data_IF_775102985758
#
_entry.id   IF_775102985758
#
_cell.length_a   1.000
_cell.length_b   1.000
_cell.length_c   1.000
_cell.angle_alpha   90.00
_cell.angle_beta   90.00
_cell.angle_gamma   90.00
#
_symmetry.space_group_name_H-M   'P 1'
#
loop_
_entity.id
_entity.type
_entity.pdbx_description
1 polymer ?
#
# COMPACT_ATOMS: atom_id res chain seq x y z
N UNK A 1 16.62 6.37 15.94
CA UNK A 1 15.73 6.46 15.23
C UNK A 1 14.51 4.93 15.44
N UNK A 2 13.24 5.34 15.42
CA UNK A 2 12.23 4.59 16.02
C UNK A 2 12.58 3.23 14.65
N UNK A 3 12.74 2.59 14.59
CA UNK A 3 12.88 1.71 13.68
C UNK A 3 10.92 1.34 13.19
N UNK A 4 10.59 2.19 12.26
CA UNK A 4 9.26 2.27 11.52
C UNK A 4 8.41 0.50 11.13
N UNK A 5 7.44 0.57 11.73
CA UNK A 5 6.36 -0.57 11.13
C UNK A 5 6.80 -1.31 10.00
N UNK A 6 7.49 -0.58 8.91
CA UNK A 6 7.99 -1.16 7.66
C UNK A 6 8.88 -2.17 7.95
N UNK A 7 10.34 -1.38 8.57
CA UNK A 7 11.08 -2.32 8.36
C UNK A 7 11.32 -3.35 9.46
N UNK A 8 10.24 -3.60 10.05
CA UNK A 8 9.77 -4.74 11.02
C UNK A 8 9.20 -6.24 10.40
N UNK A 9 8.20 -5.58 9.03
CA UNK A 9 7.64 -6.61 8.12
C UNK A 9 8.62 -6.90 7.07
N UNK A 10 9.38 -5.93 6.89
CA UNK A 10 10.51 -6.25 5.46
C UNK A 10 11.71 -7.27 5.98
N UNK A 11 11.96 -7.14 7.01
CA UNK A 11 13.07 -7.95 7.72
C UNK A 11 12.45 -9.45 8.08
N UNK A 12 10.95 -9.33 8.79
CA UNK A 12 10.58 -10.62 8.57
C UNK A 12 10.53 -11.71 7.29
N UNK A 13 9.98 -10.91 6.15
CA UNK A 13 9.66 -11.57 5.09
C UNK A 13 11.04 -12.35 4.53
N UNK A 14 12.25 -11.22 4.18
CA UNK A 14 13.71 -11.40 4.32
C UNK A 14 14.04 -12.84 4.74
N UNK A 15 13.86 -12.85 6.08
CA UNK A 15 14.22 -13.98 7.33
C UNK A 15 13.08 -15.18 6.41
N UNK A 16 11.87 -15.37 6.36
CA UNK A 16 11.17 -16.11 5.49
C UNK A 16 12.05 -16.87 4.13
N UNK A 17 12.25 -15.53 3.27
CA UNK A 17 12.83 -15.67 2.07
C UNK A 17 14.05 -16.79 2.14
N UNK A 18 15.02 -16.37 3.23
CA UNK A 18 16.32 -16.87 2.82
C UNK A 18 16.65 -18.05 4.03
N UNK A 19 15.37 -18.25 4.87
CA UNK A 19 15.61 -19.51 5.92
C UNK A 19 14.38 -20.52 6.19
N UNK A 20 13.30 -20.00 5.57
CA UNK A 20 11.56 -20.53 6.03
C UNK A 20 11.09 -21.03 4.74
N UNK A 21 11.81 -21.03 2.99
CA UNK A 21 11.07 -21.75 2.44
C UNK A 21 10.33 -21.20 1.23
N UNK A 22 10.28 -19.62 1.89
CA UNK A 22 9.43 -19.10 0.81
C UNK A 22 10.01 -18.52 -0.42
N UNK A 23 9.54 -19.02 -1.35
CA UNK A 23 9.38 -18.87 -2.66
C UNK A 23 8.66 -17.92 -3.69
N UNK A 24 9.17 -16.83 -3.16
CA UNK A 24 8.62 -14.96 -4.16
C UNK A 24 7.75 -15.07 -5.66
N UNK A 25 8.64 -16.26 -5.83
CA UNK A 25 8.15 -16.53 -7.42
C UNK A 25 6.82 -17.57 -7.42
N UNK A 26 6.47 -18.18 -6.31
CA UNK A 26 5.52 -19.33 -6.57
C UNK A 26 3.85 -18.05 -6.27
N UNK A 27 2.95 -18.29 -6.75
CA UNK A 27 1.82 -17.91 -6.58
C UNK A 27 1.11 -18.12 -4.97
N UNK A 28 1.33 -20.06 -4.74
CA UNK A 28 0.57 -20.35 -3.98
C UNK A 28 1.26 -19.77 -2.50
N UNK A 29 2.65 -19.86 -2.64
CA UNK A 29 3.00 -19.08 -1.15
C UNK A 29 3.16 -17.64 -1.08
N UNK A 30 2.67 -16.71 -2.58
CA UNK A 30 2.18 -15.49 -2.28
C UNK A 30 0.76 -15.35 -1.28
N UNK A 31 0.03 -16.34 -1.84
CA UNK A 31 -1.53 -16.61 -1.38
C UNK A 31 -1.69 -16.78 -0.14
N UNK A 32 -0.48 -18.14 0.35
CA UNK A 32 -0.26 -18.09 1.53
C UNK A 32 -0.47 -17.31 2.36
N UNK A 33 0.92 -16.13 1.92
CA UNK A 33 1.76 -14.93 3.03
C UNK A 33 -0.07 -13.97 3.25
N UNK A 34 -0.45 -14.00 2.10
CA UNK A 34 -1.48 -12.59 2.36
C UNK A 34 -2.87 -13.44 3.37
N UNK A 35 -3.08 -14.41 3.14
CA UNK A 35 -3.89 -15.08 3.90
C UNK A 35 -3.54 -15.10 5.20
N UNK A 36 -2.76 -15.58 5.65
CA UNK A 36 -1.55 -15.35 7.03
C UNK A 36 -1.47 -14.13 7.64
N UNK A 37 -0.91 -13.42 7.01
CA UNK A 37 -0.65 -12.07 7.41
C UNK A 37 -1.10 -10.44 6.91
N UNK A 38 -2.01 -10.46 5.85
CA UNK A 38 -2.97 -9.27 5.57
C UNK A 38 -3.44 -8.53 6.46
N UNK A 39 -4.33 -9.28 7.33
CA UNK A 39 -4.85 -8.54 8.38
C UNK A 39 -3.97 -8.00 9.59
N UNK A 40 -2.84 -9.08 9.66
CA UNK A 40 -2.16 -8.96 11.09
C UNK A 40 -1.41 -7.03 10.76
N UNK A 41 -0.86 -6.73 9.45
CA UNK A 41 -0.12 -5.88 8.73
C UNK A 41 -1.35 -5.17 8.77
N UNK A 42 -2.37 -5.32 8.14
CA UNK A 42 -3.17 -3.84 8.55
C UNK A 42 -3.35 -3.01 9.80
N UNK A 43 -3.82 -4.21 10.63
CA UNK A 43 -4.25 -3.73 12.19
C UNK A 43 -2.66 -3.18 12.71
N UNK A 44 -1.41 -3.70 12.52
CA UNK A 44 -0.66 -2.87 12.84
C UNK A 44 -0.07 -1.97 12.16
N UNK A 45 -0.50 -1.52 11.06
CA UNK A 45 -0.14 -0.14 10.16
C UNK A 45 -0.90 0.76 10.70
N UNK A 46 -2.36 0.60 10.71
CA UNK A 46 -3.73 1.90 11.50
C UNK A 46 -3.08 1.89 12.41
N UNK A 47 -2.43 1.15 13.55
CA UNK A 47 -2.11 1.56 15.06
C UNK A 47 -1.02 1.91 14.99
N UNK A 48 0.20 2.02 14.08
CA UNK A 48 0.95 3.27 13.75
C UNK A 48 0.61 4.37 13.48
N UNK A 49 -0.22 4.20 12.42
CA UNK A 49 -0.63 5.81 12.06
C UNK A 49 -1.69 6.26 12.91
N UNK A 50 -2.42 5.78 13.95
CA UNK A 50 -2.61 6.80 14.99
C UNK A 50 -1.52 6.99 15.97
N UNK A 51 -0.71 6.12 16.44
CA UNK A 51 0.76 6.20 17.34
C UNK A 51 1.54 7.35 16.64
N UNK A 52 1.47 7.58 15.46
CA UNK A 52 2.14 8.54 15.06
C UNK A 52 1.93 9.90 14.54
N UNK A 53 0.32 9.91 14.57
CA UNK A 53 -0.84 11.05 14.64
C UNK A 53 -0.75 11.77 16.29
N UNK A 54 -0.50 11.25 16.96
CA UNK A 54 -0.89 11.88 18.44
C UNK A 54 0.26 11.65 19.26
N UNK A 55 1.61 11.48 18.25
CA UNK A 55 2.99 11.83 18.92
C UNK A 55 3.02 13.01 19.08
N UNK A 56 4.11 13.75 19.99
CA UNK A 56 4.47 15.34 20.29
C UNK A 56 5.41 15.31 19.22
N UNK A 57 5.55 16.29 18.24
CA UNK A 57 6.52 16.71 18.07
C UNK A 57 6.64 18.43 18.04
N UNK A 58 8.37 18.68 17.99
CA UNK A 58 8.60 19.90 18.37
C UNK A 58 9.09 20.54 17.12
N UNK A 59 8.41 21.75 16.66
CA UNK A 59 9.05 22.26 15.23
C UNK A 59 9.47 23.89 16.09
N UNK A 60 10.62 24.00 15.39
CA UNK A 60 11.69 25.33 16.38
C UNK A 60 10.54 26.65 15.91
N UNK A 61 10.58 27.86 17.24
CA UNK A 61 9.79 28.46 17.49
C UNK A 61 8.40 28.20 17.80
N UNK A 62 7.92 26.88 17.70
CA UNK A 62 6.62 26.71 17.69
C UNK A 62 6.14 25.93 19.29
N UNK A 63 5.28 25.79 19.67
CA UNK A 63 4.61 25.00 20.92
C UNK A 63 4.67 23.41 20.31
N UNK A 64 5.68 22.60 21.35
CA UNK A 64 4.77 20.99 21.01
C UNK A 64 3.49 20.91 20.78
N UNK A 65 3.15 19.83 19.26
CA UNK A 65 1.75 19.86 18.91
C UNK A 65 1.94 18.48 18.36
N UNK A 66 1.01 17.85 18.08
CA UNK A 66 0.63 16.53 17.75
C UNK A 66 0.43 16.80 16.07
N UNK A 67 1.15 16.22 15.16
CA UNK A 67 0.26 15.94 13.39
C UNK A 67 -1.46 16.07 13.68
N UNK A 68 -2.05 15.28 14.04
CA UNK A 68 -3.18 15.99 14.23
C UNK A 68 -3.81 17.22 15.38
N UNK A 69 -3.29 17.66 15.91
CA UNK A 69 -3.09 19.31 16.03
C UNK A 69 -2.89 20.06 15.42
N UNK A 70 -1.55 20.03 14.59
CA UNK A 70 -1.02 21.06 13.50
C UNK A 70 -2.31 20.65 12.40
N UNK A 71 -2.65 19.75 11.67
CA UNK A 71 -3.53 19.79 10.70
C UNK A 71 -5.22 19.91 11.08
N UNK A 72 -5.57 19.64 12.31
CA UNK A 72 -6.56 20.83 12.47
C UNK A 72 -6.23 22.22 12.71
N UNK A 73 -5.65 22.80 13.39
CA UNK A 73 -4.82 24.29 13.54
C UNK A 73 -4.78 24.62 12.10
N UNK A 74 -3.93 24.10 11.17
CA UNK A 74 -4.18 24.36 9.82
C UNK A 74 -5.25 24.47 8.58
N UNK A 75 -6.33 23.44 9.24
CA UNK A 75 -7.44 23.46 8.54
C UNK A 75 -8.18 24.66 9.04
N UNK A 76 -8.08 25.56 10.09
CA UNK A 76 -8.71 26.39 10.84
C UNK A 76 -8.27 27.57 10.20
N UNK A 77 -7.21 27.55 10.18
CA UNK A 77 -6.29 29.21 9.93
C UNK A 77 -6.10 29.30 8.99
N UNK A 78 -5.46 27.95 7.63
CA UNK A 78 -5.49 28.33 6.05
C UNK A 78 -6.44 27.99 5.13
N UNK A 79 -7.02 27.64 5.86
CA UNK A 79 -8.67 26.54 4.83
C UNK A 79 -8.05 24.92 4.79
N UNK A 80 -8.99 24.39 3.60
CA UNK A 80 -8.73 23.32 2.94
C UNK A 80 -7.98 22.93 2.37
N UNK A 81 -6.75 22.31 3.02
CA UNK A 81 -5.37 21.84 1.96
C UNK A 81 -5.19 21.58 0.66
N UNK A 82 -4.74 21.66 -0.47
CA UNK A 82 -5.17 21.91 -1.74
C UNK A 82 -5.75 22.50 -2.76
N UNK A 83 -6.68 23.50 -1.80
CA UNK A 83 -7.78 24.40 -2.38
C UNK A 83 -7.07 25.72 -1.67
N UNK A 84 -6.51 26.60 -2.68
CA UNK A 84 -6.37 28.15 -1.98
C UNK A 84 -7.36 28.37 -1.18
N UNK A 85 -7.72 29.06 -0.03
CA UNK A 85 -9.01 30.16 0.22
C UNK A 85 -9.39 30.65 -0.68
N UNK A 86 -10.45 30.59 -1.36
CA UNK A 86 -11.15 31.77 -1.88
C UNK A 86 -11.41 32.71 -1.76
N UNK A 87 -10.32 33.49 -1.84
CA UNK A 87 -10.58 34.62 -1.37
C UNK A 87 -11.89 35.47 -2.75
N UNK A 88 -13.29 35.55 -1.92
CA UNK A 88 -14.42 36.19 -2.52
C UNK A 88 -14.17 37.56 -2.77
N UNK A 89 -12.92 37.99 -2.98
CA UNK A 89 -12.19 39.12 -3.19
C UNK A 89 -11.63 39.75 -4.40
N UNK A 90 -10.49 38.19 -4.99
CA UNK A 90 -9.91 38.31 -6.20
C UNK A 90 -10.88 37.58 -7.31
N UNK A 91 -11.75 39.11 -7.73
CA UNK A 91 -12.76 38.66 -8.93
C UNK A 91 -12.05 38.83 -10.17
N UNK A 92 -10.76 37.72 -10.34
CA UNK A 92 -10.70 37.23 -11.63
C UNK A 92 -11.85 36.49 -11.88
N UNK A 93 -11.87 37.08 -12.60
CA UNK A 93 -13.25 36.46 -13.84
C UNK A 93 -12.61 34.92 -14.49
N UNK A 94 -12.38 34.10 -14.02
CA UNK A 94 -12.06 33.00 -15.15
C UNK A 94 -12.56 33.13 -16.47
N UNK A 95 -12.06 33.70 -17.47
CA UNK A 95 -12.58 34.10 -18.96
C UNK A 95 -12.51 32.26 -19.20
N UNK A 96 -11.56 31.87 -19.12
CA UNK A 96 -11.45 30.05 -19.89
C UNK A 96 -11.11 29.38 -18.95
N UNK A 97 -11.71 28.36 -17.99
CA UNK A 97 -11.56 27.54 -17.67
C UNK A 97 -10.66 26.72 -18.16
N UNK A 98 -11.06 26.58 -19.39
CA UNK A 98 -10.19 25.25 -20.34
C UNK A 98 -8.73 25.70 -20.07
N UNK A 99 -8.33 26.73 -20.32
CA UNK A 99 -6.85 26.94 -19.98
C UNK A 99 -6.35 27.35 -18.71
N UNK A 100 -7.29 27.49 -17.79
CA UNK A 100 -6.57 27.83 -15.96
C UNK A 100 -6.02 26.54 -15.79
N UNK A 101 -4.69 27.22 -14.92
CA UNK A 101 -3.63 26.66 -14.93
C UNK A 101 -2.92 25.26 -15.81
N UNK A 102 -3.02 25.81 -17.14
CA UNK A 102 -2.28 25.03 -18.06
C UNK A 102 -1.12 26.37 -18.67
N UNK A 103 0.45 25.39 -18.36
CA UNK A 103 1.53 26.69 -18.68
C UNK A 103 1.73 25.99 -20.30
N UNK A 104 1.24 26.83 -20.86
CA UNK A 104 1.38 26.72 -22.77
C UNK A 104 2.72 26.78 -22.88
N UNK A 105 3.76 27.77 -21.94
CA UNK A 105 5.23 27.94 -22.09
C UNK A 105 5.96 26.21 -22.43
N UNK A 106 5.76 25.73 -21.20
CA UNK A 106 5.70 24.39 -21.25
C UNK A 106 5.72 23.32 -22.26
N UNK A 107 4.20 23.65 -22.10
CA UNK A 107 4.00 22.45 -23.54
C UNK A 107 4.32 23.13 -24.63
N UNK A 108 4.70 24.55 -25.27
CA UNK A 108 5.26 24.21 -26.55
C UNK A 108 7.24 24.47 -26.30
N UNK A 109 8.02 24.21 -25.12
CA UNK A 109 8.75 23.43 -24.96
C UNK A 109 8.97 22.06 -25.65
N UNK A 110 10.46 22.17 -26.69
CA UNK A 110 10.10 20.53 -27.57
C UNK A 110 11.22 20.01 -26.71
N UNK A 111 12.14 20.53 -25.97
CA UNK A 111 13.10 19.57 -24.70
C UNK A 111 12.56 18.78 -23.52
N UNK A 112 11.50 19.70 -22.90
CA UNK A 112 10.56 19.32 -22.05
C UNK A 112 8.93 18.62 -22.46
N UNK A 113 8.77 18.31 -23.55
CA UNK A 113 7.62 17.84 -24.13
C UNK A 113 8.73 15.74 -24.36
N UNK A 114 9.75 16.24 -24.81
CA UNK A 114 10.32 14.85 -25.63
C UNK A 114 10.36 14.33 -23.93
N UNK A 115 11.54 14.77 -23.12
CA UNK A 115 11.44 14.47 -21.96
C UNK A 115 10.54 13.55 -20.87
N UNK A 116 9.05 14.24 -21.14
CA UNK A 116 7.66 14.14 -20.72
C UNK A 116 7.52 12.57 -21.49
N UNK A 117 7.73 12.23 -22.61
CA UNK A 117 7.12 11.41 -23.47
C UNK A 117 8.37 10.45 -23.23
N UNK A 118 9.17 10.55 -22.93
CA UNK A 118 10.44 9.13 -22.82
C UNK A 118 9.52 8.95 -21.39
N UNK A 119 9.32 9.62 -20.44
CA UNK A 119 9.39 9.19 -19.09
C UNK A 119 7.87 8.65 -18.58
N UNK A 120 6.68 8.71 -19.96
CA UNK A 120 5.54 8.28 -19.27
C UNK A 120 5.20 7.93 -21.10
N UNK A 121 5.33 6.76 -21.14
CA UNK A 121 5.40 5.95 -22.78
C UNK A 121 3.57 5.66 -22.50
N UNK A 122 3.22 6.37 -23.15
CA UNK A 122 1.40 6.15 -23.20
C UNK A 122 0.42 7.36 -22.93
N UNK A 123 1.17 8.13 -22.38
CA UNK A 123 0.85 9.71 -21.98
C UNK A 123 0.68 9.99 -23.16
N UNK A 124 -0.47 9.98 -23.89
CA UNK A 124 -0.96 11.12 -25.19
C UNK A 124 -1.21 12.34 -24.78
N UNK A 125 -0.85 13.74 -24.97
CA UNK A 125 -1.13 15.27 -24.32
C UNK A 125 -2.66 15.22 -25.29
N UNK A 126 -3.12 14.48 -25.92
CA UNK A 126 -4.43 15.17 -26.80
C UNK A 126 -6.00 13.77 -25.85
N UNK A 127 -5.25 13.00 -25.03
CA UNK A 127 -6.06 12.04 -24.27
C UNK A 127 -6.53 12.71 -23.25
N UNK A 128 -7.80 13.68 -23.37
CA UNK A 128 -8.73 14.36 -22.46
C UNK A 128 -8.15 15.28 -21.38
N UNK A 129 -8.08 16.13 -21.16
CA UNK A 129 -7.26 17.07 -19.81
C UNK A 129 -8.26 16.96 -18.59
N UNK A 130 -9.41 16.16 -18.86
CA UNK A 130 -10.59 15.95 -17.58
C UNK A 130 -10.17 14.40 -17.42
N UNK A 131 -9.83 13.54 -17.78
CA UNK A 131 -9.83 11.94 -17.68
C UNK A 131 -8.93 11.99 -16.60
N UNK A 132 -8.99 12.55 -15.41
CA UNK A 132 -8.04 12.41 -14.03
C UNK A 132 -9.05 10.93 -13.44
N UNK A 133 -8.13 9.95 -13.53
CA UNK A 133 -8.76 8.52 -13.10
C UNK A 133 -9.50 8.79 -11.97
N UNK A 134 -10.54 8.49 -12.09
CA UNK A 134 -11.70 8.76 -10.68
C UNK A 134 -10.99 8.22 -9.48
N UNK A 135 -9.90 7.62 -9.51
CA UNK A 135 -9.18 6.74 -8.30
C UNK A 135 -7.68 7.45 -7.94
N UNK A 136 -7.12 8.26 -7.80
CA UNK A 136 -6.13 8.82 -8.53
C UNK A 136 -5.23 7.95 -6.97
N UNK A 137 -5.88 8.29 -5.72
CA UNK A 137 -5.40 7.83 -4.49
C UNK A 137 -6.37 6.02 -4.05
N UNK A 138 -6.49 5.49 -5.20
CA UNK A 138 -7.14 4.17 -4.88
C UNK A 138 -6.13 3.32 -6.01
N UNK A 139 -5.10 2.17 -5.56
CA UNK A 139 -4.49 1.52 -6.04
C UNK A 139 -5.48 -0.08 -5.73
N UNK A 140 -6.13 -0.47 -7.09
CA UNK A 140 -6.81 -1.18 -7.51
C UNK A 140 -5.11 -2.49 -7.07
N UNK A 141 -5.59 -3.36 -5.99
CA UNK A 141 -4.48 -4.62 -5.55
C UNK A 141 -5.73 -5.71 -5.90
N UNK A 142 -6.03 -6.53 -6.13
CA UNK A 142 -5.86 -8.00 -6.87
C UNK A 142 -5.64 -8.76 -5.59
N UNK A 143 -6.52 -9.43 -4.93
CA UNK A 143 -6.07 -10.38 -3.90
C UNK A 143 -5.47 -11.43 -4.69
N UNK A 144 -4.51 -12.46 -4.63
CA UNK A 144 -4.26 -13.66 -5.09
C UNK A 144 -5.11 -14.85 -5.11
N UNK A 145 -5.20 -15.21 -5.99
CA UNK A 145 -5.99 -16.48 -6.54
C UNK A 145 -5.56 -17.29 -5.21
N UNK A 146 -6.27 -17.86 -4.79
CA UNK A 146 -6.76 -19.23 -3.74
C UNK A 146 -6.09 -20.57 -4.16
N UNK A 147 -5.63 -21.16 -4.26
CA UNK A 147 -5.15 -22.30 -4.89
C UNK A 147 -5.76 -23.71 -4.37
N UNK A 148 -6.65 -23.55 -3.15
CA UNK A 148 -7.06 -25.08 -2.47
C UNK A 148 -8.71 -24.44 -2.61
N UNK A 149 -8.98 -25.23 -2.68
CA UNK A 149 -10.97 -25.33 -2.71
C UNK A 149 -11.53 -25.13 -1.18
N UNK A 150 -12.50 -24.56 -0.73
CA UNK A 150 -13.14 -24.02 -0.22
C UNK A 150 -12.80 -25.11 1.51
N UNK A 151 -13.18 -26.35 1.20
CA UNK A 151 -12.93 -27.09 2.53
C UNK A 151 -11.86 -27.58 3.11
N UNK A 152 -10.45 -27.40 2.12
CA UNK A 152 -9.04 -27.33 1.95
C UNK A 152 -8.85 -26.20 3.20
N UNK A 153 -9.57 -25.16 2.27
CA UNK A 153 -8.87 -23.82 3.07
C UNK A 153 -9.36 -23.71 5.18
N UNK A 154 -10.83 -24.07 4.90
CA UNK A 154 -11.38 -24.44 6.56
C UNK A 154 -10.68 -25.57 7.09
N UNK A 155 -9.82 -26.53 6.71
CA UNK A 155 -9.08 -27.63 7.09
C UNK A 155 -7.87 -27.00 7.24
N UNK A 156 -6.65 -26.33 6.71
CA UNK A 156 -5.55 -25.66 6.74
C UNK A 156 -5.94 -24.78 7.73
N UNK A 157 -7.16 -24.10 8.01
CA UNK A 157 -7.26 -22.89 8.92
C UNK A 157 -7.63 -23.82 10.78
N UNK A 158 -8.04 -24.80 10.63
CA UNK A 158 -8.49 -25.88 11.75
C UNK A 158 -7.02 -26.28 12.14
N UNK A 159 -6.45 -27.22 11.29
CA UNK A 159 -4.95 -28.03 11.90
C UNK A 159 -4.32 -26.56 11.94
N UNK A 160 -4.05 -25.69 11.85
CA UNK A 160 -3.07 -24.62 12.13
C UNK A 160 -3.33 -24.20 13.46
N UNK A 161 -5.00 -23.71 13.60
CA UNK A 161 -5.13 -23.49 14.97
C UNK A 161 -5.07 -24.05 16.08
N UNK A 162 -4.95 -25.27 15.57
CA UNK A 162 -4.67 -26.61 16.66
C UNK A 162 -3.22 -26.63 17.49
N UNK A 163 -2.68 -25.93 16.08
CA UNK A 163 -0.71 -26.04 16.55
C UNK A 163 -0.13 -25.17 17.09
N UNK A 164 -0.60 -23.57 16.72
CA UNK A 164 0.15 -22.77 16.63
C UNK A 164 -0.34 -21.72 17.15
N UNK A 165 -0.24 -19.89 17.73
CA UNK A 165 -0.92 -19.20 18.15
C UNK A 165 -0.72 -18.06 16.66
N UNK A 166 -1.97 -18.48 15.59
CA UNK A 166 -1.99 -17.44 14.61
C UNK A 166 -1.68 -15.96 14.65
N UNK A 167 -2.45 -15.44 16.03
CA UNK A 167 -3.01 -14.17 16.37
C UNK A 167 -1.18 -13.18 16.78
N UNK A 168 -0.78 -14.20 17.23
CA UNK A 168 0.55 -14.06 17.85
C UNK A 168 1.06 -12.56 17.08
N UNK A 169 1.69 -11.58 17.97
CA UNK A 169 2.34 -10.64 17.37
C UNK A 169 3.65 -10.77 17.42
N UNK A 170 4.68 -12.02 17.94
CA UNK A 170 5.82 -12.22 18.04
C UNK A 170 6.42 -12.73 16.73
N UNK A 171 7.21 -11.95 16.35
CA UNK A 171 7.89 -12.20 15.13
C UNK A 171 8.40 -13.75 14.84
N UNK A 172 8.50 -14.17 16.12
CA UNK A 172 9.75 -15.75 16.18
C UNK A 172 8.24 -16.91 16.24
N UNK A 173 7.30 -16.68 16.31
CA UNK A 173 6.12 -17.14 16.76
C UNK A 173 5.17 -16.98 14.94
N UNK A 174 5.88 -16.68 14.83
CA UNK A 174 4.64 -15.78 13.13
C UNK A 174 5.95 -16.65 12.07
N UNK A 175 7.35 -16.76 12.40
CA UNK A 175 7.76 -17.88 11.56
C UNK A 175 7.51 -18.98 11.72
N UNK A 176 7.07 -19.45 12.65
CA UNK A 176 6.99 -20.91 13.43
C UNK A 176 5.34 -21.01 12.52
N UNK A 177 4.72 -20.29 12.32
CA UNK A 177 3.15 -20.08 11.77
C UNK A 177 3.43 -20.17 10.13
N UNK A 178 4.33 -19.60 9.39
CA UNK A 178 4.82 -19.64 8.06
C UNK A 178 5.10 -21.01 8.18
N UNK A 179 5.89 -21.77 8.49
CA UNK A 179 6.73 -22.89 8.48
C UNK A 179 5.64 -23.92 8.40
N UNK A 180 4.83 -23.86 9.73
CA UNK A 180 3.52 -24.99 9.64
C UNK A 180 2.67 -25.03 8.78
N UNK A 181 2.24 -23.79 8.69
CA UNK A 181 1.26 -23.55 7.18
C UNK A 181 1.92 -23.53 6.17
N UNK A 182 2.99 -23.77 5.17
CA UNK A 182 3.80 -24.28 4.46
C UNK A 182 3.20 -25.98 4.29
N UNK A 183 3.95 -26.16 5.79
CA UNK A 183 3.54 -28.07 5.77
C UNK A 183 2.59 -28.43 5.40
N UNK A 184 1.53 -27.66 5.96
CA UNK A 184 0.19 -28.34 5.91
C UNK A 184 -0.91 -27.83 4.79
N UNK A 185 -0.09 -27.02 3.74
CA UNK A 185 -0.49 -26.77 2.68
C UNK A 185 0.34 -27.31 1.68
N UNK A 186 1.35 -27.73 1.80
CA UNK A 186 2.08 -29.45 1.08
C UNK A 186 1.57 -30.39 0.86
N UNK A 187 0.96 -30.41 2.49
CA UNK A 187 -0.16 -31.76 2.20
C UNK A 187 -1.55 -31.65 1.64
N UNK A 188 -2.06 -30.97 1.59
CA UNK A 188 -3.46 -30.59 0.91
C UNK A 188 -3.08 -30.74 -0.27
N UNK A 189 -2.17 -30.22 -1.33
CA UNK A 189 -1.90 -29.39 -2.42
C UNK A 189 -1.81 -31.56 -3.31
N UNK A 190 -2.18 -32.45 -3.95
CA UNK A 190 -2.25 -33.32 -4.34
C UNK A 190 -1.20 -32.85 -5.60
N UNK A 191 0.44 -34.13 -4.93
CA UNK A 191 1.51 -34.24 -6.24
C UNK A 191 0.71 -34.28 -7.18
N UNK A 192 1.28 -33.35 -8.37
CA UNK A 192 0.46 -33.31 -9.70
C UNK A 192 0.41 -32.28 -10.24
N UNK A 193 0.10 -31.01 -10.10
CA UNK A 193 -0.20 -30.00 -10.63
C UNK A 193 0.93 -29.03 -11.61
N UNK A 194 1.99 -29.36 -11.00
CA UNK A 194 3.21 -28.91 -11.83
C UNK A 194 3.38 -28.70 -13.08
N UNK A 195 2.65 -29.85 -13.68
CA UNK A 195 2.71 -29.64 -15.28
C UNK A 195 1.71 -28.91 -16.23
N UNK A 196 1.38 -28.31 -15.31
CA UNK A 196 -0.01 -27.70 -16.59
C UNK A 196 0.33 -25.85 -16.93
N UNK A 197 1.69 -25.68 -16.52
CA UNK A 197 1.67 -24.19 -17.26
C UNK A 197 2.84 -24.03 -18.37
N UNK A 198 3.16 -25.04 -19.56
CA UNK A 198 3.82 -24.81 -20.31
C UNK A 198 3.06 -23.99 -21.19
N UNK A 199 2.84 -22.43 -21.34
CA UNK A 199 2.81 -21.96 -22.77
C UNK A 199 3.56 -20.62 -22.97
#
# INVERSE_FOLDING_TARGET
>A
MTEGFGCKWKDFFFALEAHHNLDVSDPSHIWLLHWLFIAAINTEALGWAEAWNDHKIQLEGERRSTPRQLFIRSSVTDGIRGLPPHSSNDGEEIEDYMSFGVDWGALQDPQLMAHHQENNPGSTAIDHPYDHPDWINEVVCDPPDCPLASDQVERLERDLAAVVDIESKDMNVRRVVWSTALQLYTQLVPDGLDEIITF
#
